data_IF_706604321963
#
_entry.id   IF_706604321963
#
_cell.length_a   1.000
_cell.length_b   1.000
_cell.length_c   1.000
_cell.angle_alpha   90.00
_cell.angle_beta   90.00
_cell.angle_gamma   90.00
#
_symmetry.space_group_name_H-M   'P 1'
#
loop_
_entity.id
_entity.type
_entity.pdbx_description
1 polymer ?
#
# COMPACT_ATOMS: atom_id res chain seq x y z
N UNK A 1 -4.54 -63.85 -2.43
CA UNK A 1 -4.01 -62.71 -2.18
C UNK A 1 -3.57 -61.72 -2.96
N UNK A 2 -4.14 -60.51 -3.18
CA UNK A 2 -3.87 -59.24 -4.10
C UNK A 2 -5.07 -58.17 -4.01
N UNK A 3 -4.69 -57.16 -3.07
CA UNK A 3 -4.70 -55.82 -3.30
C UNK A 3 -6.35 -55.62 -3.29
N UNK A 4 -7.31 -54.87 -2.83
CA UNK A 4 -7.93 -54.29 -2.59
C UNK A 4 -8.07 -52.66 -2.08
N UNK A 5 -7.13 -52.22 -2.37
CA UNK A 5 -6.55 -50.69 -1.80
C UNK A 5 -6.71 -49.48 -2.79
N UNK A 6 -7.16 -49.76 -3.99
CA UNK A 6 -6.68 -48.43 -4.84
C UNK A 6 -7.91 -47.62 -4.93
N UNK A 7 -8.84 -47.72 -4.34
CA UNK A 7 -10.26 -46.53 -4.33
C UNK A 7 -10.15 -45.65 -3.59
N UNK A 8 -9.15 -45.65 -2.10
CA UNK A 8 -9.34 -44.77 -1.05
C UNK A 8 -8.04 -43.84 -1.46
N UNK A 9 -7.30 -43.82 -2.20
CA UNK A 9 -6.33 -42.52 -2.39
C UNK A 9 -6.96 -41.65 -3.38
N UNK A 10 -7.97 -41.37 -3.99
CA UNK A 10 -8.45 -40.44 -4.90
C UNK A 10 -9.36 -39.41 -4.03
N UNK A 11 -9.81 -39.98 -3.20
CA UNK A 11 -11.03 -39.23 -2.22
C UNK A 11 -10.18 -38.33 -1.66
N UNK A 12 -9.00 -38.51 -0.78
CA UNK A 12 -8.07 -38.05 -0.21
C UNK A 12 -7.23 -36.83 -0.63
N UNK A 13 -7.06 -37.39 -2.00
CA UNK A 13 -6.30 -36.03 -2.83
C UNK A 13 -7.37 -34.58 -3.19
N UNK A 14 -8.49 -35.31 -3.32
CA UNK A 14 -9.97 -34.33 -3.66
C UNK A 14 -10.01 -33.43 -2.55
N UNK A 15 -9.75 -34.14 -1.48
CA UNK A 15 -10.58 -32.79 0.00
C UNK A 15 -9.55 -32.45 0.50
N UNK A 16 -7.78 -32.68 0.34
CA UNK A 16 -6.87 -31.58 0.24
C UNK A 16 -6.83 -30.13 -0.70
N UNK A 17 -7.03 -30.84 -2.15
CA UNK A 17 -7.18 -29.67 -2.62
C UNK A 17 -8.30 -28.44 -2.41
N UNK A 18 -9.68 -28.77 -1.81
CA UNK A 18 -10.98 -28.38 -1.33
C UNK A 18 -10.31 -27.40 0.44
N UNK A 19 -9.44 -27.90 0.64
CA UNK A 19 -8.66 -27.41 1.98
C UNK A 19 -7.99 -26.27 1.61
N UNK A 20 -7.02 -26.11 0.53
CA UNK A 20 -6.31 -25.66 -0.18
C UNK A 20 -7.45 -24.10 -0.82
N UNK A 21 -8.19 -24.31 -1.31
CA UNK A 21 -8.94 -23.30 -1.62
C UNK A 21 -9.70 -22.42 -0.68
N UNK A 22 -9.94 -23.50 0.59
CA UNK A 22 -10.35 -22.77 1.84
C UNK A 22 -9.80 -21.43 2.83
N UNK A 23 -8.39 -21.99 1.86
CA UNK A 23 -7.67 -20.70 2.72
C UNK A 23 -7.23 -19.60 1.61
N UNK A 24 -8.35 -18.72 0.95
CA UNK A 24 -8.40 -18.03 0.73
C UNK A 24 -9.12 -17.17 1.78
N UNK A 25 -8.74 -16.95 3.22
CA UNK A 25 -8.78 -15.98 4.02
C UNK A 25 -8.60 -14.27 3.71
N UNK A 26 -9.20 -13.74 2.47
CA UNK A 26 -9.47 -12.25 2.56
C UNK A 26 -9.89 -11.37 3.42
N UNK A 27 -8.81 -11.32 4.11
CA UNK A 27 -8.83 -10.16 5.46
C UNK A 27 -9.21 -9.25 4.37
N UNK A 28 -11.20 -9.44 4.79
CA UNK A 28 -11.33 -8.02 4.11
C UNK A 28 -10.81 -6.72 4.66
N UNK A 29 -10.66 -5.55 3.22
CA UNK A 29 -10.23 -4.30 3.82
C UNK A 29 -11.10 -3.30 4.72
N UNK A 30 -10.97 -3.51 6.13
CA UNK A 30 -11.92 -2.67 6.83
C UNK A 30 -12.97 -1.67 6.12
N UNK A 31 -14.08 -1.90 6.41
CA UNK A 31 -15.20 -0.54 5.75
C UNK A 31 -14.71 1.28 6.44
N UNK A 32 -14.04 1.14 7.73
CA UNK A 32 -13.63 2.03 8.43
C UNK A 32 -12.71 2.88 7.51
N UNK A 33 -11.78 2.09 6.29
CA UNK A 33 -11.07 2.92 5.61
C UNK A 33 -11.23 3.90 4.39
N UNK A 34 -12.92 3.46 3.81
CA UNK A 34 -13.27 3.90 3.29
C UNK A 34 -13.74 5.89 3.79
N UNK A 35 -13.51 6.49 2.64
CA UNK A 35 -13.62 7.89 3.33
C UNK A 35 -12.17 8.73 2.70
N UNK A 36 -12.16 9.68 2.92
CA UNK A 36 -10.96 10.93 3.06
C UNK A 36 -10.44 10.84 4.39
N UNK A 37 -9.11 10.91 3.60
CA UNK A 37 -7.60 10.96 4.68
C UNK A 37 -6.54 11.76 4.60
N UNK A 38 -6.46 12.78 5.36
CA UNK A 38 -5.40 13.74 5.41
C UNK A 38 -4.40 14.01 6.41
N UNK A 39 -3.44 14.17 5.54
CA UNK A 39 -1.43 14.49 6.75
C UNK A 39 -1.85 15.96 6.59
N UNK A 40 -1.03 16.45 8.12
CA UNK A 40 -0.28 17.84 8.24
C UNK A 40 0.54 17.66 6.70
N UNK A 41 1.14 18.66 7.01
CA UNK A 41 2.09 19.23 6.03
C UNK A 41 3.49 18.43 6.77
N UNK A 42 4.45 17.77 5.91
CA UNK A 42 5.84 16.98 6.60
C UNK A 42 6.95 17.05 5.74
N UNK A 43 8.25 17.22 5.74
CA UNK A 43 8.97 17.05 4.95
C UNK A 43 8.84 15.97 4.22
N UNK A 44 8.98 15.74 2.70
CA UNK A 44 9.31 14.91 2.09
C UNK A 44 10.32 14.94 1.11
N UNK A 45 11.23 13.72 1.57
CA UNK A 45 12.57 13.59 0.66
C UNK A 45 12.46 12.57 -0.41
N UNK A 46 13.13 13.14 -1.62
CA UNK A 46 12.66 12.58 -2.76
C UNK A 46 14.51 11.93 -3.55
N UNK A 47 14.44 11.40 -4.03
CA UNK A 47 15.83 11.16 -4.51
C UNK A 47 15.88 10.58 -6.46
N UNK A 48 16.98 11.44 -6.51
CA UNK A 48 17.03 11.09 -8.06
C UNK A 48 18.47 10.74 -8.13
N UNK A 49 18.75 10.14 -9.94
CA UNK A 49 20.51 9.98 -10.17
C UNK A 49 20.34 10.36 -11.06
N UNK A 50 20.35 11.57 -11.94
CA UNK A 50 20.29 11.94 -13.07
C UNK A 50 21.47 12.30 -13.76
N UNK A 51 22.83 11.86 -12.95
CA UNK A 51 24.22 11.85 -13.52
C UNK A 51 25.29 11.03 -12.83
N UNK A 52 24.35 9.66 -12.42
CA UNK A 52 25.07 8.44 -11.79
C UNK A 52 25.33 8.42 -10.39
N UNK A 53 24.97 9.86 -9.72
CA UNK A 53 25.13 9.76 -8.38
C UNK A 53 23.88 10.25 -7.51
N UNK A 54 23.38 9.61 -6.44
CA UNK A 54 22.38 10.09 -5.90
C UNK A 54 22.47 11.29 -5.05
N UNK A 55 21.29 12.23 -5.18
CA UNK A 55 20.72 13.57 -5.29
C UNK A 55 19.50 13.12 -4.29
N UNK A 56 19.34 14.32 -2.75
CA UNK A 56 18.26 14.11 -2.69
C UNK A 56 17.77 15.32 -1.99
N UNK A 57 16.49 15.81 -2.59
CA UNK A 57 15.89 16.90 -2.47
C UNK A 57 14.49 16.78 -1.49
N UNK A 58 14.47 17.91 -0.42
CA UNK A 58 13.57 17.80 0.90
C UNK A 58 12.69 19.02 0.24
N UNK A 59 11.07 18.93 0.48
CA UNK A 59 10.28 20.02 0.80
C UNK A 59 9.21 19.12 1.74
N UNK A 60 8.07 20.70 2.24
CA UNK A 60 7.26 20.40 3.01
C UNK A 60 5.91 20.06 1.71
N UNK A 61 4.95 19.01 1.98
CA UNK A 61 4.23 18.42 1.49
C UNK A 61 3.32 17.94 2.13
N UNK A 62 1.77 18.06 2.00
CA UNK A 62 0.31 17.17 2.97
C UNK A 62 0.44 16.02 1.76
N UNK A 63 -0.34 15.09 2.16
CA UNK A 63 -0.53 13.94 1.19
C UNK A 63 -1.89 14.07 2.12
N UNK A 64 -2.77 13.24 0.78
CA UNK A 64 -4.63 13.15 0.78
C UNK A 64 -4.87 11.74 -0.24
N UNK A 65 -5.66 10.99 0.82
CA UNK A 65 -6.46 10.19 -0.08
C UNK A 65 -7.78 10.04 -0.04
N UNK A 66 -8.59 9.13 -0.44
CA UNK A 66 -9.87 9.33 -0.43
C UNK A 66 -10.20 7.93 -0.96
N UNK A 67 -10.14 6.99 -0.08
CA UNK A 67 -11.08 5.41 -0.22
C UNK A 67 -12.49 5.58 -1.07
N UNK A 68 -13.08 5.07 -2.01
CA UNK A 68 -14.55 4.94 -2.11
C UNK A 68 -14.85 3.71 -1.92
N UNK A 69 -16.30 3.54 -1.96
CA UNK A 69 -16.71 2.29 -1.81
C UNK A 69 -16.53 1.27 -2.36
N UNK A 70 -16.03 1.18 -3.08
CA UNK A 70 -15.76 0.10 -4.35
C UNK A 70 -13.85 0.01 -4.29
N UNK A 71 -13.61 0.83 -3.26
CA UNK A 71 -12.24 0.66 -2.53
C UNK A 71 -10.85 0.90 -3.66
N UNK A 72 -11.47 1.54 -4.78
CA UNK A 72 -10.62 2.73 -5.44
C UNK A 72 -10.12 3.43 -4.96
N UNK A 73 -8.97 4.18 -5.06
CA UNK A 73 -8.31 4.87 -3.76
C UNK A 73 -7.99 6.41 -5.28
N UNK A 74 -8.21 8.29 -4.56
CA UNK A 74 -7.74 8.58 -5.30
C UNK A 74 -6.96 9.74 -4.56
N UNK A 75 -6.29 10.19 -4.88
CA UNK A 75 -5.59 11.53 -3.82
C UNK A 75 -4.51 11.98 -4.48
N UNK A 76 -3.62 13.17 -3.73
CA UNK A 76 -2.60 13.68 -4.21
C UNK A 76 -1.48 13.51 -2.80
N UNK A 77 -0.16 13.83 -3.48
CA UNK A 77 1.33 14.12 -2.39
C UNK A 77 2.07 15.25 -3.11
N UNK A 78 1.57 16.70 -2.14
CA UNK A 78 2.03 17.75 -2.22
C UNK A 78 0.85 18.06 -3.91
N UNK A 79 2.11 18.58 -4.82
CA UNK A 79 1.13 19.21 -6.21
C UNK A 79 0.64 17.90 -6.76
N UNK A 80 1.44 16.76 -6.63
CA UNK A 80 1.50 15.54 -7.90
C UNK A 80 -0.18 14.27 -7.58
N UNK A 81 -1.40 14.57 -8.72
CA UNK A 81 -2.33 13.72 -8.17
C UNK A 81 -1.88 12.42 -8.63
N UNK A 82 -2.91 11.76 -8.11
CA UNK A 82 -3.31 10.13 -8.28
C UNK A 82 -4.85 9.77 -8.51
N UNK A 83 -5.58 9.16 -9.35
CA UNK A 83 -6.94 8.32 -9.79
C UNK A 83 -7.05 7.49 -9.74
N UNK A 84 -6.52 6.10 -9.91
CA UNK A 84 -6.54 4.76 -9.24
C UNK A 84 -5.79 3.74 -8.90
N UNK A 85 -5.63 4.02 -7.70
CA UNK A 85 -4.49 3.79 -6.37
C UNK A 85 -5.87 2.42 -6.32
N UNK A 86 -4.43 1.40 -6.06
CA UNK A 86 -5.25 0.24 -5.79
C UNK A 86 -4.16 -0.38 -4.37
N UNK A 87 -5.52 -0.96 -2.89
CA UNK A 87 -5.22 -0.92 -2.04
C UNK A 87 -5.23 -2.87 -2.15
N UNK A 88 -3.44 -2.90 -1.23
CA UNK A 88 -3.26 -4.36 -1.35
C UNK A 88 -3.09 -4.52 0.02
N UNK A 89 -3.34 -5.43 0.75
CA UNK A 89 -3.80 -6.20 2.27
C UNK A 89 -2.24 -6.79 2.36
N UNK A 90 -1.10 -6.02 3.65
CA UNK A 90 0.17 -6.90 3.63
C UNK A 90 -0.15 -8.45 4.11
N UNK A 91 0.10 -9.19 3.24
CA UNK A 91 -0.37 -10.90 3.72
C UNK A 91 0.63 -11.40 3.72
N UNK A 92 2.27 -10.87 3.65
CA UNK A 92 3.28 -11.43 3.80
C UNK A 92 3.96 -11.70 5.22
N UNK A 93 3.68 -10.79 6.01
CA UNK A 93 4.39 -10.75 7.48
C UNK A 93 2.90 -10.28 8.23
N UNK A 94 2.95 -10.44 9.16
CA UNK A 94 1.80 -9.98 10.02
C UNK A 94 2.23 -8.49 11.04
N UNK A 95 1.04 -7.79 10.67
CA UNK A 95 0.91 -6.56 11.32
C UNK A 95 1.81 -6.41 12.26
N UNK A 96 1.64 -7.08 13.71
CA UNK A 96 2.44 -6.86 14.57
C UNK A 96 3.89 -6.58 14.55
N UNK A 97 4.57 -7.88 12.98
CA UNK A 97 5.70 -7.58 12.96
C UNK A 97 5.84 -6.23 12.22
N UNK A 98 5.22 -6.49 11.10
CA UNK A 98 5.67 -4.84 10.10
C UNK A 98 5.29 -3.88 10.13
N UNK A 99 4.45 -3.36 11.50
CA UNK A 99 3.62 -2.28 11.19
C UNK A 99 2.99 -1.52 10.58
N UNK A 100 2.54 -2.69 9.20
CA UNK A 100 1.66 -2.40 7.94
C UNK A 100 0.87 -2.94 7.85
N UNK A 101 -0.71 -3.20 7.53
CA UNK A 101 -1.58 -3.47 7.53
C UNK A 101 -2.02 -3.48 6.24
N UNK A 102 -1.64 -2.20 5.21
CA UNK A 102 -2.35 -1.98 3.86
C UNK A 102 -1.22 -1.37 2.91
N UNK A 103 -1.10 -1.53 1.98
CA UNK A 103 -0.36 -0.51 0.74
C UNK A 103 -1.21 -0.05 -0.38
N UNK A 104 -1.36 1.18 -0.34
CA UNK A 104 -2.16 1.77 -1.91
C UNK A 104 -0.93 1.99 -2.59
N UNK A 105 -1.15 1.64 -4.03
CA UNK A 105 -0.59 1.94 -5.03
C UNK A 105 -0.73 2.92 -5.70
N UNK A 106 -0.24 4.13 -5.74
CA UNK A 106 -0.32 5.09 -5.97
C UNK A 106 -0.22 5.08 -7.39
N UNK A 107 0.51 4.14 -7.62
CA UNK A 107 0.92 4.25 -9.62
C UNK A 107 2.43 5.44 -9.51
N UNK A 108 2.28 5.89 -11.05
CA UNK A 108 3.35 6.62 -11.21
C UNK A 108 2.98 8.14 -11.51
N UNK A 109 2.99 9.14 -9.88
CA UNK A 109 2.59 10.76 -10.47
C UNK A 109 3.37 11.17 -10.46
N UNK A 110 3.41 12.55 -10.48
CA UNK A 110 4.22 14.13 -11.33
C UNK A 110 4.98 14.27 -10.24
N UNK A 111 5.49 15.28 -10.01
CA UNK A 111 6.19 16.53 -9.17
C UNK A 111 5.55 16.67 -8.35
N UNK A 112 6.16 16.26 -7.06
CA UNK A 112 5.34 16.45 -5.71
C UNK A 112 6.01 18.01 -4.93
N UNK A 113 6.38 18.26 -5.02
CA UNK A 113 6.93 19.91 -5.15
C UNK A 113 7.78 20.69 -6.42
N UNK A 114 7.47 21.92 -6.96
CA UNK A 114 8.39 22.54 -7.60
C UNK A 114 9.83 22.45 -8.34
N UNK A 115 10.46 21.91 -7.04
CA UNK A 115 12.04 21.82 -7.35
C UNK A 115 12.34 20.44 -7.41
N UNK A 116 11.25 19.28 -7.35
CA UNK A 116 11.25 17.97 -7.58
C UNK A 116 12.31 17.32 -8.48
N UNK A 117 13.17 17.09 -9.03
CA UNK A 117 14.26 16.76 -9.57
C UNK A 117 13.98 15.47 -10.90
N UNK A 118 12.72 14.93 -10.17
CA UNK A 118 12.09 13.46 -11.25
C UNK A 118 10.52 14.27 -11.54
N UNK A 119 10.32 14.43 -12.96
CA UNK A 119 9.05 14.46 -13.54
C UNK A 119 7.79 13.77 -12.78
N UNK A 120 8.37 12.70 -12.82
CA UNK A 120 7.57 11.67 -12.24
C UNK A 120 8.30 10.33 -11.41
N UNK A 121 7.69 9.63 -10.72
CA UNK A 121 7.76 8.78 -10.11
C UNK A 121 6.99 7.77 -9.48
N UNK A 122 7.10 6.28 -9.41
CA UNK A 122 6.15 5.15 -8.75
C UNK A 122 6.55 5.49 -7.53
N UNK A 123 5.30 5.75 -6.66
CA UNK A 123 5.02 5.46 -5.28
C UNK A 123 3.85 4.99 -4.93
N UNK A 124 4.12 4.06 -3.48
CA UNK A 124 3.55 3.53 -2.35
C UNK A 124 2.96 4.50 -1.26
N UNK A 125 1.58 4.45 -0.76
CA UNK A 125 1.57 4.85 0.61
C UNK A 125 1.69 3.31 1.53
N UNK A 126 2.56 2.97 2.63
CA UNK A 126 2.57 1.68 3.50
C UNK A 126 1.37 1.81 4.57
N UNK A 127 0.43 1.56 4.83
CA UNK A 127 -0.46 1.84 6.12
C UNK A 127 -0.52 0.90 7.43
N UNK A 128 -0.80 1.50 8.33
CA UNK A 128 -0.60 1.14 9.44
C UNK A 128 -2.18 0.31 9.86
N UNK A 129 -2.63 0.07 10.98
CA UNK A 129 -3.61 -0.60 11.64
C UNK A 129 -4.39 0.99 11.83
N UNK A 130 -5.67 0.99 11.35
CA UNK A 130 -6.45 1.97 11.96
C UNK A 130 -7.16 1.90 13.43
N UNK A 131 -6.66 3.04 14.27
CA UNK A 131 -6.75 3.52 15.70
C UNK A 131 -7.02 4.58 15.81
N UNK A 132 -8.29 4.68 16.50
CA UNK A 132 -9.09 6.10 17.04
C UNK A 132 -9.42 7.08 16.08
N UNK A 133 -9.53 6.62 14.74
CA UNK A 133 -9.35 7.45 13.46
C UNK A 133 -8.61 7.88 12.88
N UNK A 134 -7.11 7.76 13.24
CA UNK A 134 -5.86 7.89 12.81
C UNK A 134 -5.30 6.46 12.06
N UNK A 135 -4.44 6.70 11.13
CA UNK A 135 -3.76 5.82 10.55
C UNK A 135 -2.04 6.13 10.26
N UNK A 136 -1.24 5.61 10.92
CA UNK A 136 0.08 6.25 10.93
C UNK A 136 0.14 5.53 9.48
N UNK A 137 1.55 5.88 8.76
CA UNK A 137 1.77 5.70 7.31
C UNK A 137 3.46 6.19 6.82
N UNK A 138 3.67 5.36 5.53
CA UNK A 138 4.67 5.88 5.36
C UNK A 138 4.61 6.26 3.80
N UNK A 139 5.14 7.29 2.94
CA UNK A 139 4.95 7.18 1.49
C UNK A 139 6.55 6.54 1.24
N UNK A 140 6.70 6.25 0.31
CA UNK A 140 7.52 5.40 -0.49
C UNK A 140 7.73 5.51 -1.43
N UNK A 141 9.10 5.63 -2.39
CA UNK A 141 9.04 5.50 -3.75
C UNK A 141 9.44 3.95 -3.97
N UNK A 142 8.87 3.25 -5.41
CA UNK A 142 8.56 1.91 -5.46
C UNK A 142 8.92 1.84 -6.69
N UNK A 143 9.65 2.57 -7.95
CA UNK A 143 10.31 2.24 -9.21
C UNK A 143 11.48 0.93 -9.36
N UNK A 144 11.06 0.05 -9.72
CA UNK A 144 12.23 -0.88 -10.65
C UNK A 144 12.15 -1.79 -9.04
N UNK A 145 11.39 -1.98 -8.08
CA UNK A 145 11.65 -3.05 -7.48
C UNK A 145 12.77 -1.99 -6.22
N UNK A 146 12.68 -0.64 -5.87
CA UNK A 146 13.96 -0.11 -5.07
C UNK A 146 12.61 0.83 -4.63
N UNK A 147 12.81 -0.09 -3.14
CA UNK A 147 12.36 0.87 -2.42
C UNK A 147 13.00 1.93 -1.90
N UNK A 148 12.29 3.13 -1.28
CA UNK A 148 13.27 4.34 -0.41
C UNK A 148 11.79 5.00 0.61
N UNK A 149 12.04 5.14 1.91
CA UNK A 149 11.03 5.54 2.61
C UNK A 149 11.48 7.31 2.37
N UNK A 150 10.37 8.60 1.52
CA UNK A 150 10.16 8.95 1.82
C UNK A 150 9.82 10.12 2.85
N UNK A 151 8.77 10.02 3.32
CA UNK A 151 8.45 10.95 4.61
C UNK A 151 7.63 9.42 5.41
N UNK A 152 6.99 10.08 6.41
CA UNK A 152 6.35 9.11 7.56
C UNK A 152 5.02 10.31 8.13
N UNK A 153 4.03 9.94 7.75
CA UNK A 153 3.04 10.53 7.79
C UNK A 153 1.84 9.98 9.01
N UNK A 154 1.23 10.48 9.59
CA UNK A 154 0.00 10.35 10.50
C UNK A 154 -1.55 11.08 9.87
N UNK A 155 -2.06 10.20 9.28
CA UNK A 155 -3.35 10.50 8.34
C UNK A 155 -4.15 10.64 9.81
N UNK A 156 -5.16 11.64 9.01
CA UNK A 156 -6.47 12.16 10.29
C UNK A 156 -7.75 11.43 9.05
N UNK A 157 -8.93 11.01 9.38
CA UNK A 157 -10.24 10.72 8.95
C UNK A 157 -10.77 12.29 9.21
N UNK A 158 -10.82 12.89 7.69
CA UNK A 158 -11.88 13.95 7.59
C UNK A 158 -13.11 13.73 7.90
N UNK A 159 -13.87 14.57 8.72
CA UNK A 159 -15.48 14.15 9.19
C UNK A 159 -16.00 15.14 7.74
N UNK A 160 -16.76 14.18 7.57
CA UNK A 160 -17.74 14.76 6.24
C UNK A 160 -18.93 15.72 6.70
#
# INVERSE_FOLDING_TARGET
>A
MKNCNFKRLHAGILFLLALFLHSCGQKNIPPELIGLWTSQKHMITVRAKPDGNWRFMSDSADIKFRVKEDYTVEGSVGSAKFGNGEIKLNWLLPTKMSGISFTIVCGKIGKIFENDPLNYKEVELWLGPITNGTIDGELRYTEGNRYFPMSGAIFTKAEN
#
